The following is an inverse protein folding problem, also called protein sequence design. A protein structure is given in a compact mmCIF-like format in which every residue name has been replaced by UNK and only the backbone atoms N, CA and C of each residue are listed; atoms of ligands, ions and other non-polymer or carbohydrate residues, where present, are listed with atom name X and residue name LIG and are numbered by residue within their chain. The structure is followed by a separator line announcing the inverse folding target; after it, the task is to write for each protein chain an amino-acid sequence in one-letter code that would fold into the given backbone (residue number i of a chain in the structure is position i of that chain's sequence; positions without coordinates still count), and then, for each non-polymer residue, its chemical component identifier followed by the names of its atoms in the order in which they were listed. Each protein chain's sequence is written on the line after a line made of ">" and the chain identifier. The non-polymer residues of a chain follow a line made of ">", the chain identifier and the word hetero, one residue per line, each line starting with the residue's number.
data_IF_420585176559
#
_entry.id   IF_420585176559
#
_cell.length_a   1.000
_cell.length_b   1.000
_cell.length_c   1.000
_cell.angle_alpha   90.00
_cell.angle_beta   90.00
_cell.angle_gamma   90.00
#
_symmetry.space_group_name_H-M   'P 1'
#
loop_
_entity.id
_entity.type
_entity.pdbx_description
1 polymer ?
#
# COMPACT_ATOMS: atom_id res chain seq x y z
N UNK A 1 -28.86 23.95 -0.65
CA UNK A 1 -29.67 23.49 -0.11
C UNK A 1 -29.27 22.99 1.39
N UNK A 2 -27.75 23.01 1.57
CA UNK A 2 -26.73 22.39 2.49
C UNK A 2 -26.54 23.84 3.52
N UNK A 3 -26.74 25.02 3.36
CA UNK A 3 -26.77 26.19 3.94
C UNK A 3 -27.96 26.04 5.25
N UNK A 4 -29.13 26.11 4.52
CA UNK A 4 -30.27 26.14 5.53
C UNK A 4 -30.38 25.08 6.79
N UNK A 5 -29.98 23.37 6.20
CA UNK A 5 -29.67 22.38 7.28
C UNK A 5 -28.63 22.46 8.15
N UNK A 6 -27.70 23.02 7.97
CA UNK A 6 -26.62 23.45 8.99
C UNK A 6 -26.77 24.92 10.00
N UNK A 7 -27.44 26.03 9.18
CA UNK A 7 -28.12 27.22 9.97
C UNK A 7 -28.63 26.87 10.93
N UNK A 8 -28.08 27.30 12.13
CA UNK A 8 -28.33 26.74 13.90
C UNK A 8 -28.29 25.40 14.30
N UNK A 9 -27.24 24.23 13.44
CA UNK A 9 -27.46 23.12 13.95
C UNK A 9 -26.10 23.03 14.19
N UNK A 10 -25.88 21.86 15.59
CA UNK A 10 -24.94 21.49 15.78
C UNK A 10 -24.32 20.79 14.65
N UNK A 11 -22.76 20.76 13.85
CA UNK A 11 -22.30 20.36 13.18
C UNK A 11 -21.68 18.94 13.77
N UNK A 12 -21.78 17.92 13.49
CA UNK A 12 -21.46 16.43 13.72
C UNK A 12 -20.72 16.10 12.47
N UNK A 13 -19.35 15.62 12.19
CA UNK A 13 -18.24 14.82 11.41
C UNK A 13 -17.55 13.95 12.18
N UNK A 14 -16.98 12.70 11.63
CA UNK A 14 -16.09 11.76 12.04
C UNK A 14 -15.21 12.68 12.10
N UNK A 15 -14.76 13.48 11.03
CA UNK A 15 -13.57 14.42 10.77
C UNK A 15 -13.87 15.81 10.86
N UNK A 16 -13.95 16.18 11.21
CA UNK A 16 -14.62 17.47 11.77
C UNK A 16 -13.95 18.28 10.66
N UNK A 17 -12.50 18.75 10.87
CA UNK A 17 -11.85 19.26 10.23
C UNK A 17 -12.08 19.61 8.47
N UNK A 18 -11.76 17.79 8.35
CA UNK A 18 -12.05 17.17 6.78
C UNK A 18 -13.14 17.97 6.64
N UNK A 19 -14.35 17.90 7.04
CA UNK A 19 -15.81 17.99 6.77
C UNK A 19 -15.35 19.31 6.08
N UNK A 20 -15.20 20.74 7.53
CA UNK A 20 -15.99 22.16 7.09
C UNK A 20 -14.87 22.61 6.57
N UNK A 21 -13.39 21.81 5.85
CA UNK A 21 -13.11 22.64 5.15
C UNK A 21 -13.56 22.36 3.65
N UNK A 22 -13.47 20.96 3.30
CA UNK A 22 -14.56 20.46 2.18
C UNK A 22 -15.64 21.38 1.89
N UNK A 23 -16.14 21.77 2.96
CA UNK A 23 -17.76 22.91 2.59
C UNK A 23 -17.15 24.37 2.54
N UNK A 24 -16.45 24.75 3.20
CA UNK A 24 -15.66 25.40 3.03
C UNK A 24 -15.15 26.03 1.53
N UNK A 25 -14.11 25.40 1.22
CA UNK A 25 -13.69 25.50 -0.27
C UNK A 25 -15.22 25.34 -1.15
N UNK A 26 -15.90 24.51 -1.41
CA UNK A 26 -17.25 24.42 -2.05
C UNK A 26 -18.34 26.20 -1.64
N UNK A 27 -18.43 26.93 -0.71
CA UNK A 27 -18.91 27.95 -0.27
C UNK A 27 -17.94 29.10 -1.19
N UNK A 28 -16.53 28.77 -0.78
CA UNK A 28 -15.73 29.59 -1.62
C UNK A 28 -15.84 29.47 -3.01
N UNK A 29 -15.78 28.87 -4.15
CA UNK A 29 -16.56 28.46 -5.30
C UNK A 29 -17.18 29.34 -5.66
N UNK A 30 -18.70 29.24 -4.42
CA UNK A 30 -19.82 30.30 -4.96
C UNK A 30 -19.91 31.56 -4.45
N UNK A 31 -18.73 31.95 -4.17
CA UNK A 31 -18.33 33.21 -3.52
C UNK A 31 -19.12 33.81 -2.24
N UNK A 32 -19.33 32.81 -1.62
CA UNK A 32 -20.35 32.80 -0.33
C UNK A 32 -19.19 32.26 0.78
N UNK A 33 -17.92 32.34 0.80
CA UNK A 33 -17.32 32.21 2.08
C UNK A 33 -17.89 31.72 3.50
N UNK A 34 -17.87 30.37 3.94
CA UNK A 34 -18.11 30.25 5.28
C UNK A 34 -17.44 29.79 5.96
N UNK A 35 -17.42 29.81 7.81
CA UNK A 35 -16.61 29.14 8.50
C UNK A 35 -17.25 28.21 9.18
N UNK A 36 -16.93 27.02 10.03
CA UNK A 36 -17.92 25.96 10.88
C UNK A 36 -16.78 25.98 12.00
N UNK A 37 -16.95 26.88 12.72
CA UNK A 37 -15.53 27.00 13.64
C UNK A 37 -15.53 25.39 15.31
N UNK A 38 -17.26 25.46 15.08
CA UNK A 38 -17.31 24.20 16.34
C UNK A 38 -18.34 23.60 15.45
N UNK A 39 -18.06 22.82 16.56
CA UNK A 39 -18.58 21.07 16.05
C UNK A 39 -18.37 19.88 17.18
N UNK A 40 -19.06 18.65 16.95
CA UNK A 40 -18.45 17.44 17.50
C UNK A 40 -17.57 16.65 16.04
N UNK A 41 -16.22 16.62 17.19
CA UNK A 41 -15.33 15.45 16.09
C UNK A 41 -15.39 14.48 16.81
N UNK A 42 -16.19 13.40 16.26
CA UNK A 42 -16.33 11.70 16.76
C UNK A 42 -15.02 11.36 16.52
N UNK A 43 -13.98 11.72 15.95
CA UNK A 43 -12.87 10.67 15.39
C UNK A 43 -11.71 11.62 16.38
N UNK A 44 -11.63 12.57 17.15
CA UNK A 44 -11.45 13.07 18.19
C UNK A 44 -11.67 12.37 19.21
N UNK A 45 -13.09 12.49 19.31
CA UNK A 45 -13.74 11.60 20.96
C UNK A 45 -13.23 9.86 21.13
N UNK A 46 -12.97 9.05 19.72
CA UNK A 46 -13.19 7.87 19.84
C UNK A 46 -11.26 7.29 19.57
N UNK A 47 -11.11 8.08 19.06
CA UNK A 47 -9.61 7.72 18.30
C UNK A 47 -9.12 6.80 17.67
N UNK A 48 -10.35 6.66 16.95
CA UNK A 48 -10.61 4.92 16.13
C UNK A 48 -11.18 5.76 14.73
N UNK A 49 -11.44 4.87 13.52
CA UNK A 49 -11.65 4.88 12.01
C UNK A 49 -13.01 5.19 12.71
N UNK A 50 -13.80 5.03 11.86
CA UNK A 50 -15.38 5.06 11.68
C UNK A 50 -16.05 3.85 11.65
N UNK A 51 -15.84 2.80 11.13
CA UNK A 51 -15.61 1.68 11.10
C UNK A 51 -15.62 0.45 12.62
N UNK A 52 -14.47 0.82 12.61
CA UNK A 52 -14.21 0.18 14.18
C UNK A 52 -14.86 1.16 15.29
N UNK A 53 -14.87 2.27 15.75
CA UNK A 53 -15.74 2.86 16.56
C UNK A 53 -17.46 2.68 16.53
N UNK A 54 -17.75 2.55 15.30
CA UNK A 54 -19.11 1.89 14.94
C UNK A 54 -19.28 0.50 15.67
N UNK A 55 -18.50 -0.45 15.15
CA UNK A 55 -18.30 -1.44 15.81
C UNK A 55 -18.00 -1.68 17.00
N UNK A 56 -17.48 -0.71 18.26
CA UNK A 56 -17.57 -0.78 19.12
C UNK A 56 -18.20 -0.56 19.69
N UNK A 57 -19.27 0.17 19.52
CA UNK A 57 -20.43 0.61 19.68
C UNK A 57 -21.87 0.18 19.45
N UNK A 58 -21.34 -1.31 18.15
CA UNK A 58 -22.82 -2.12 17.92
C UNK A 58 -23.71 -1.26 17.20
N UNK A 59 -23.15 -0.58 16.16
CA UNK A 59 -23.61 0.37 15.32
C UNK A 59 -23.11 -0.44 14.00
N UNK A 60 -24.49 -1.28 13.05
CA UNK A 60 -23.95 -1.57 11.65
C UNK A 60 -23.63 -0.43 10.62
N UNK A 61 -23.02 -0.77 10.16
CA UNK A 61 -22.88 0.44 8.38
C UNK A 61 -22.97 -0.61 7.09
N UNK A 62 -23.62 -0.42 6.54
CA UNK A 62 -24.46 -0.52 5.50
C UNK A 62 -23.33 -0.47 4.07
N UNK A 63 -23.08 0.22 3.96
CA UNK A 63 -21.70 0.42 2.39
C UNK A 63 -21.19 1.48 3.15
N UNK A 64 -19.60 1.27 4.03
CA UNK A 64 -18.55 1.91 4.09
C UNK A 64 -18.52 2.30 2.87
N UNK A 65 -18.10 4.03 3.13
CA UNK A 65 -17.22 5.20 2.02
C UNK A 65 -18.51 5.29 0.95
N UNK A 66 -19.67 5.68 1.30
CA UNK A 66 -21.18 5.88 0.61
C UNK A 66 -20.80 7.13 1.42
N UNK A 67 -20.98 8.77 1.33
CA UNK A 67 -21.69 9.65 2.29
C UNK A 67 -22.71 10.23 3.00
N UNK A 68 -23.63 9.13 2.68
CA UNK A 68 -24.95 9.10 3.65
C UNK A 68 -24.96 8.17 4.51
N UNK A 69 -24.49 6.77 4.10
CA UNK A 69 -23.93 5.71 5.01
C UNK A 69 -23.44 6.01 6.11
N UNK A 70 -22.01 6.58 5.99
CA UNK A 70 -21.13 7.70 6.97
C UNK A 70 -21.23 8.55 7.43
N UNK A 71 -22.38 9.58 7.16
CA UNK A 71 -23.30 10.60 7.71
C UNK A 71 -24.34 10.10 9.19
N UNK A 72 -24.49 8.38 9.04
CA UNK A 72 -25.86 8.05 9.52
C UNK A 72 -25.25 7.41 10.29
N UNK A 73 -24.16 6.54 10.32
CA UNK A 73 -23.38 5.96 11.18
C UNK A 73 -22.51 7.22 12.36
N UNK A 74 -22.19 8.31 12.19
CA UNK A 74 -21.79 9.01 12.78
C UNK A 74 -22.84 9.53 13.78
N UNK A 75 -24.26 9.73 13.24
CA UNK A 75 -25.43 10.36 13.88
C UNK A 75 -25.82 9.02 14.60
N UNK A 76 -25.30 7.94 14.61
CA UNK A 76 -26.17 6.77 15.43
C UNK A 76 -24.48 7.18 16.59
N UNK A 77 -23.33 6.91 16.13
CA UNK A 77 -22.10 6.96 17.38
C UNK A 77 -22.31 8.48 17.52
N UNK A 78 -22.57 9.46 18.09
CA UNK A 78 -23.06 10.67 18.63
C UNK A 78 -24.12 9.80 19.53
N UNK A 79 -25.00 9.34 19.24
CA UNK A 79 -25.98 9.10 20.13
C UNK A 79 -25.21 8.14 20.77
N UNK A 80 -25.17 7.26 20.47
CA UNK A 80 -24.41 5.78 21.52
C UNK A 80 -23.44 6.23 22.59
N UNK A 81 -22.51 7.42 21.89
CA UNK A 81 -21.53 7.69 22.99
C UNK A 81 -21.92 8.85 23.51
N UNK A 82 -22.92 9.34 23.72
CA UNK A 82 -23.76 10.15 24.42
C UNK A 82 -23.06 11.75 24.75
N UNK A 83 -22.34 11.89 23.61
CA UNK A 83 -21.54 13.22 23.43
C UNK A 83 -22.60 14.60 22.81
N UNK A 84 -22.73 15.25 24.18
CA UNK A 84 -23.50 16.51 24.19
C UNK A 84 -22.67 17.61 23.31
N UNK A 85 -23.58 18.55 22.22
CA UNK A 85 -23.53 19.29 21.41
C UNK A 85 -22.94 20.37 22.28
N UNK A 86 -21.81 21.19 22.30
CA UNK A 86 -21.65 22.52 23.05
C UNK A 86 -22.58 23.45 22.76
N UNK A 87 -23.22 24.28 24.48
CA UNK A 87 -24.18 25.51 23.59
C UNK A 87 -23.39 26.45 23.31
N UNK A 88 -23.62 26.92 21.97
CA UNK A 88 -22.85 27.83 21.24
C UNK A 88 -22.59 27.36 19.88
N UNK A 89 -22.72 25.84 20.02
CA UNK A 89 -21.77 25.27 18.07
C UNK A 89 -22.77 25.65 17.35
N UNK A 90 -23.23 25.94 17.22
CA UNK A 90 -24.90 26.44 16.19
C UNK A 90 -24.07 26.86 14.62
N UNK A 91 -23.81 25.84 13.50
CA UNK A 91 -23.07 26.44 12.91
C UNK A 91 -23.81 28.06 11.97
N UNK A 92 -23.05 29.20 11.51
CA UNK A 92 -23.72 30.36 10.87
C UNK A 92 -23.85 30.00 9.60
N UNK A 93 -24.68 29.97 8.50
CA UNK A 93 -24.72 29.86 7.48
C UNK A 93 -26.02 30.85 6.51
N UNK A 94 -25.49 30.98 5.49
CA UNK A 94 -25.68 31.91 4.26
C UNK A 94 -27.21 31.10 3.52
N UNK A 95 -27.91 31.50 4.34
CA UNK A 95 -29.27 31.20 4.50
C UNK A 95 -30.27 32.02 3.24
N UNK A 96 -29.82 32.75 2.80
CA UNK A 96 -30.32 33.73 1.58
C UNK A 96 -30.12 32.97 0.13
N UNK A 97 -28.97 32.17 0.17
CA UNK A 97 -29.01 31.25 -0.91
C UNK A 97 -29.68 30.69 -1.61
N UNK A 98 -29.85 30.71 -3.31
CA UNK A 98 -30.79 30.08 -3.93
C UNK A 98 -30.63 28.85 -4.13
N UNK A 99 -32.21 27.78 -3.32
CA UNK A 99 -31.87 26.38 -3.20
C UNK A 99 -32.00 25.97 -4.83
N UNK A 100 -30.72 25.21 -4.84
CA UNK A 100 -30.74 24.79 -6.83
C UNK A 100 -31.93 23.61 -6.90
N UNK A 101 -32.25 22.75 -5.82
CA UNK A 101 -33.22 21.55 -5.35
C UNK A 101 -33.08 20.56 -6.43
N UNK A 102 -31.47 20.83 -7.00
CA UNK A 102 -31.17 19.54 -7.86
C UNK A 102 -29.64 19.16 -6.97
N UNK A 103 -30.42 17.81 -7.14
CA UNK A 103 -29.41 16.73 -5.98
C UNK A 103 -29.00 15.66 -7.22
N UNK A 104 -27.69 15.73 -7.87
CA UNK A 104 -26.93 14.50 -8.34
C UNK A 104 -26.41 13.54 -7.44
N UNK A 105 -27.19 12.12 -7.12
CA UNK A 105 -26.98 11.30 -6.55
C UNK A 105 -25.95 10.55 -7.08
N UNK A 106 -24.75 10.26 -6.59
CA UNK A 106 -23.86 8.47 -7.62
C UNK A 106 -24.79 7.70 -7.74
N UNK A 107 -25.85 7.38 -7.17
CA UNK A 107 -26.43 6.16 -7.96
C UNK A 107 -27.77 6.77 -9.23
N UNK A 108 -27.94 8.11 -9.15
CA UNK A 108 -28.70 8.76 -10.32
C UNK A 108 -27.61 8.27 -11.98
N UNK A 109 -26.55 8.10 -11.41
CA UNK A 109 -26.09 7.75 -12.95
C UNK A 109 -25.92 6.22 -12.66
N UNK A 110 -26.25 4.99 -14.57
CA UNK A 110 -26.49 4.14 -14.59
C UNK A 110 -25.44 3.16 -13.88
N UNK A 111 -25.57 2.50 -12.89
CA UNK A 111 -24.47 1.56 -12.01
C UNK A 111 -23.34 1.48 -12.40
N UNK A 112 -22.13 1.85 -12.58
CA UNK A 112 -20.87 1.38 -13.15
C UNK A 112 -20.96 0.11 -12.28
N UNK A 113 -20.99 -1.05 -12.61
CA UNK A 113 -19.94 -2.55 -12.32
C UNK A 113 -18.52 -1.94 -11.81
N UNK A 114 -18.47 -1.74 -11.29
CA UNK A 114 -17.14 -1.30 -10.12
C UNK A 114 -16.95 -2.63 -9.76
N UNK A 115 -15.41 -3.07 -10.47
CA UNK A 115 -14.88 -3.84 -10.97
C UNK A 115 -14.46 -4.50 -9.07
N UNK A 116 -14.50 -5.74 -8.71
CA UNK A 116 -13.93 -6.08 -6.71
C UNK A 116 -13.30 -5.29 -6.50
N UNK A 117 -13.44 -4.56 -5.36
CA UNK A 117 -12.56 -3.32 -4.80
C UNK A 117 -11.11 -3.97 -4.68
N UNK A 118 -10.44 -3.25 -5.28
CA UNK A 118 -8.88 -3.89 -5.76
C UNK A 118 -8.47 -3.98 -4.44
N UNK A 119 -7.51 -5.44 -4.17
CA UNK A 119 -6.96 -5.83 -3.44
C UNK A 119 -6.22 -4.62 -1.89
N UNK A 120 -5.44 -3.61 -2.52
CA UNK A 120 -5.26 -2.53 -1.28
C UNK A 120 -6.82 -1.98 -0.85
N UNK A 121 -8.29 -1.95 -1.77
CA UNK A 121 -9.26 -1.36 -0.82
C UNK A 121 -9.63 -2.43 0.00
N UNK A 122 -9.80 -3.89 -0.20
CA UNK A 122 -9.80 -4.78 1.00
C UNK A 122 -8.81 -4.99 2.16
N UNK A 123 -7.67 -4.74 1.72
CA UNK A 123 -6.58 -4.91 3.06
C UNK A 123 -6.74 -4.24 4.06
N UNK A 124 -6.74 -2.24 2.99
CA UNK A 124 -7.36 -1.28 3.94
C UNK A 124 -7.91 -0.90 5.04
N UNK A 125 -9.22 -2.28 4.27
CA UNK A 125 -10.43 -1.70 5.45
C UNK A 125 -10.38 -2.50 6.53
N UNK A 126 -8.91 -3.29 6.50
CA UNK A 126 -9.21 -4.35 7.74
C UNK A 126 -8.16 -3.80 9.10
N UNK A 127 -6.89 -3.02 8.37
CA UNK A 127 -5.79 -2.08 9.63
C UNK A 127 -6.96 -1.98 10.52
N UNK A 128 -6.11 -1.49 11.47
CA UNK A 128 -6.33 -1.06 12.77
C UNK A 128 -5.31 -0.36 13.61
N UNK A 129 -5.60 0.55 13.56
CA UNK A 129 -4.01 2.00 14.05
C UNK A 129 -4.43 2.10 15.49
N UNK A 130 -4.58 1.17 16.52
CA UNK A 130 -4.76 1.20 18.06
C UNK A 130 -3.69 1.85 18.72
N UNK A 131 -4.05 2.89 19.31
CA UNK A 131 -2.92 3.73 20.32
C UNK A 131 -2.39 4.43 19.24
N UNK A 132 -2.79 4.99 18.09
CA UNK A 132 -1.96 5.98 17.36
C UNK A 132 -3.27 7.55 18.00
N UNK A 133 -2.53 8.57 17.72
CA UNK A 133 -3.15 9.54 17.98
C UNK A 133 -3.86 9.92 16.81
N UNK A 134 -5.54 10.80 17.16
CA UNK A 134 -6.60 11.00 16.37
C UNK A 134 -6.17 11.55 14.88
N UNK A 135 -5.07 12.63 14.77
CA UNK A 135 -4.66 12.94 13.46
C UNK A 135 -3.96 12.11 12.66
N UNK A 136 -3.27 11.05 13.80
CA UNK A 136 -2.43 9.82 12.76
C UNK A 136 -3.48 9.20 12.03
N UNK A 137 -4.41 8.46 12.67
CA UNK A 137 -5.56 7.88 12.19
C UNK A 137 -6.23 8.60 10.96
N UNK A 138 -6.68 9.89 11.27
CA UNK A 138 -6.85 10.79 10.29
C UNK A 138 -6.47 10.69 9.12
N UNK A 139 -4.96 10.73 9.29
CA UNK A 139 -3.87 10.33 8.03
C UNK A 139 -4.12 9.38 7.24
N UNK A 140 -3.73 8.34 8.26
CA UNK A 140 -3.84 6.71 7.68
C UNK A 140 -5.07 6.37 6.86
N UNK A 141 -6.47 6.95 7.25
CA UNK A 141 -7.36 6.98 6.92
C UNK A 141 -6.97 7.41 5.11
N UNK A 142 -6.89 8.47 5.40
CA UNK A 142 -6.52 9.53 3.43
C UNK A 142 -5.93 8.58 2.56
N UNK A 143 -4.38 8.20 3.65
CA UNK A 143 -3.83 7.59 2.72
C UNK A 143 -4.45 6.30 2.01
N UNK A 144 -5.05 5.55 2.95
CA UNK A 144 -5.93 4.16 2.66
C UNK A 144 -6.89 3.84 1.21
N UNK A 145 -7.42 5.69 1.04
CA UNK A 145 -8.39 5.93 0.22
C UNK A 145 -7.51 6.22 -1.29
N UNK A 146 -6.27 6.91 -0.98
CA UNK A 146 -5.58 7.50 -2.06
C UNK A 146 -4.57 6.54 -2.65
N UNK A 147 -4.66 5.25 -1.74
CA UNK A 147 -3.59 4.39 -2.52
C UNK A 147 -4.39 3.53 -3.22
N UNK A 148 -5.85 3.66 -2.88
CA UNK A 148 -7.34 1.95 -3.60
C UNK A 148 -6.90 1.68 -4.78
N UNK A 149 -6.54 2.77 -5.58
CA UNK A 149 -6.81 2.42 -7.05
C UNK A 149 -4.65 2.09 -7.67
N UNK A 150 -3.78 1.91 -6.33
CA UNK A 150 -2.43 2.20 -6.99
C UNK A 150 -2.06 2.98 -7.60
N UNK A 151 -2.78 4.46 -7.39
CA UNK A 151 -2.39 5.40 -8.57
C UNK A 151 -2.33 6.46 -7.54
N UNK A 152 -0.96 6.36 -7.07
CA UNK A 152 -1.32 8.11 -5.90
C UNK A 152 -0.92 9.34 -6.84
N UNK A 153 -1.38 10.30 -7.70
CA UNK A 153 -1.48 11.12 -8.30
C UNK A 153 -0.59 12.74 -7.64
N UNK A 154 -0.30 13.52 -8.64
CA UNK A 154 0.49 14.48 -8.33
C UNK A 154 -0.27 15.45 -7.45
N UNK A 155 -1.64 15.38 -7.32
CA UNK A 155 -2.77 16.42 -6.36
C UNK A 155 -3.18 15.63 -5.14
N UNK A 156 -3.21 14.17 -5.40
CA UNK A 156 -3.48 13.31 -3.88
C UNK A 156 -2.58 13.27 -3.36
N UNK A 157 -1.04 13.55 -3.27
CA UNK A 157 0.31 13.67 -2.86
C UNK A 157 0.25 15.04 -2.55
N UNK A 158 -0.14 15.89 -2.84
CA UNK A 158 -0.15 17.49 -2.69
C UNK A 158 -1.39 17.53 -1.75
N UNK A 159 -2.43 16.50 -1.56
CA UNK A 159 -3.55 16.74 -0.43
C UNK A 159 -2.78 15.89 0.73
N UNK A 160 -2.10 14.90 0.58
CA UNK A 160 -1.47 14.17 1.72
C UNK A 160 -0.86 14.91 2.47
N UNK A 161 -0.03 15.82 2.14
CA UNK A 161 1.18 16.87 2.71
C UNK A 161 0.49 18.11 2.90
N UNK A 162 -0.46 18.86 2.16
CA UNK A 162 -1.67 19.70 2.73
C UNK A 162 -1.87 19.48 4.21
N UNK A 163 -2.31 17.77 4.17
CA UNK A 163 -3.32 17.61 5.23
C UNK A 163 -2.46 17.23 6.37
N UNK A 164 -1.40 16.93 6.10
CA UNK A 164 -0.36 16.72 7.01
C UNK A 164 -0.03 18.03 7.56
N UNK A 165 0.78 19.14 7.21
CA UNK A 165 1.07 20.59 7.76
C UNK A 165 -0.22 20.88 8.32
N UNK A 166 -1.54 20.64 7.94
CA UNK A 166 -2.79 21.40 8.64
C UNK A 166 -2.55 20.47 9.99
N UNK A 167 -2.71 19.30 9.98
CA UNK A 167 -2.57 18.90 11.55
C UNK A 167 -1.50 18.42 12.48
N UNK A 168 -0.36 19.48 11.56
CA UNK A 168 0.78 19.65 12.41
C UNK A 168 1.55 18.00 12.84
N UNK A 169 1.53 16.94 11.38
CA UNK A 169 2.34 15.54 11.13
C UNK A 169 3.97 15.88 11.50
N UNK A 170 4.43 15.65 11.89
CA UNK A 170 6.14 15.86 11.25
C UNK A 170 6.60 15.11 10.52
N UNK A 171 7.55 15.47 10.01
CA UNK A 171 7.70 14.34 8.54
C UNK A 171 8.34 12.82 9.38
N UNK A 172 9.18 12.83 10.86
CA UNK A 172 9.23 11.63 11.07
C UNK A 172 7.84 11.02 11.56
N UNK A 173 7.20 11.32 11.93
CA UNK A 173 5.48 10.83 12.48
C UNK A 173 4.87 10.05 11.14
N UNK A 174 5.18 10.96 9.82
CA UNK A 174 4.82 10.68 8.78
C UNK A 174 5.44 9.41 8.07
N UNK A 175 6.76 9.50 8.15
CA UNK A 175 7.84 8.26 7.84
C UNK A 175 7.14 6.64 8.67
N UNK A 176 6.67 7.13 10.20
CA UNK A 176 6.16 6.22 10.49
C UNK A 176 4.78 5.54 10.43
N UNK A 177 3.89 6.74 10.38
CA UNK A 177 2.69 6.24 9.57
C UNK A 177 2.57 5.17 8.55
N UNK A 178 3.66 5.94 7.37
CA UNK A 178 3.91 5.01 6.18
C UNK A 178 4.19 3.47 6.37
N UNK A 179 5.16 3.54 6.94
CA UNK A 179 6.10 2.46 7.66
C UNK A 179 4.54 1.55 8.33
N UNK A 180 3.87 2.31 9.19
CA UNK A 180 2.79 1.31 10.03
C UNK A 180 1.40 0.79 8.96
N UNK A 181 1.14 1.79 7.72
CA UNK A 181 0.21 1.08 6.98
C UNK A 181 0.74 0.48 6.19
N UNK A 182 1.79 0.29 5.43
CA UNK A 182 2.47 -0.88 4.88
C UNK A 182 2.67 -2.09 5.83
N UNK A 183 3.14 -2.22 6.86
CA UNK A 183 3.38 -3.23 7.75
C UNK A 183 1.34 -3.93 7.65
N UNK A 184 0.85 -3.42 8.20
CA UNK A 184 -0.52 -3.66 8.32
C UNK A 184 -0.84 -3.91 7.32
N UNK A 185 -1.13 -3.77 5.88
CA UNK A 185 -0.85 -4.29 4.67
C UNK A 185 -0.55 -5.41 4.48
N UNK A 186 0.75 -5.54 4.44
CA UNK A 186 1.37 -7.02 4.97
C UNK A 186 0.53 -7.81 5.88
N UNK A 187 0.45 -7.53 6.63
CA UNK A 187 -0.39 -8.61 7.55
C UNK A 187 -1.52 -9.34 7.30
N UNK A 188 -1.88 -7.90 6.47
CA UNK A 188 -3.55 -8.53 6.09
C UNK A 188 -3.41 -9.76 4.31
N UNK A 189 -2.34 -9.00 4.15
CA UNK A 189 -2.41 -10.05 2.78
C UNK A 189 -1.41 -11.42 3.50
N UNK A 190 -0.98 -11.84 4.36
CA UNK A 190 -0.63 -12.95 5.10
C UNK A 190 -1.56 -13.72 5.84
N UNK A 191 -2.68 -12.66 5.85
CA UNK A 191 -3.80 -13.49 6.87
C UNK A 191 -4.49 -15.14 6.80
N UNK A 192 -4.34 -15.46 5.05
CA UNK A 192 -3.91 -16.80 4.81
C UNK A 192 -3.12 -18.11 4.67
N UNK A 193 -1.61 -17.11 4.93
CA UNK A 193 -0.15 -17.37 4.86
C UNK A 193 0.11 -17.79 3.13
N UNK A 194 -0.40 -17.60 2.67
CA UNK A 194 -0.43 -17.23 1.00
C UNK A 194 -0.23 -15.93 0.57
N UNK A 195 1.17 -15.63 -0.69
CA UNK A 195 1.12 -14.36 -0.95
C UNK A 195 1.23 -14.58 -2.64
N UNK A 196 0.19 -13.90 -3.13
CA UNK A 196 0.15 -13.96 -4.90
C UNK A 196 0.98 -13.03 -5.31
N UNK A 197 1.16 -13.33 -6.77
CA UNK A 197 2.52 -12.32 -7.53
C UNK A 197 1.11 -10.97 -7.30
N UNK A 198 0.34 -10.83 -7.72
CA UNK A 198 -0.52 -9.67 -7.64
C UNK A 198 -1.07 -8.78 -6.13
N UNK A 199 -0.78 -9.84 -5.39
CA UNK A 199 -0.86 -9.39 -4.01
C UNK A 199 0.86 -8.56 -3.58
N UNK A 200 1.47 -9.47 -3.86
CA UNK A 200 3.13 -8.96 -3.98
C UNK A 200 3.52 -7.67 -4.82
N UNK A 201 2.90 -7.93 -6.00
CA UNK A 201 2.76 -5.96 -6.92
C UNK A 201 2.38 -5.09 -6.12
N UNK A 202 0.92 -5.68 -5.73
CA UNK A 202 0.27 -4.42 -5.26
C UNK A 202 1.13 -3.55 -3.85
N UNK A 203 1.50 -4.49 -3.14
CA UNK A 203 2.05 -3.88 -1.81
C UNK A 203 3.63 -3.21 -2.03
N UNK A 204 4.30 -3.82 -3.03
CA UNK A 204 5.38 -3.24 -3.84
C UNK A 204 5.21 -1.80 -4.38
N UNK A 205 4.34 -1.72 -4.88
CA UNK A 205 3.68 -0.36 -5.67
C UNK A 205 3.10 0.76 -4.86
N UNK A 206 1.86 0.11 -3.53
CA UNK A 206 1.93 0.81 -2.22
C UNK A 206 3.58 1.33 -1.81
N UNK A 207 4.10 0.65 -1.04
CA UNK A 207 5.72 0.84 -0.25
C UNK A 207 6.13 1.81 -0.78
N UNK A 208 6.71 2.03 -2.15
CA UNK A 208 7.18 2.64 -3.07
C UNK A 208 6.60 4.04 -3.30
N UNK A 209 5.25 3.91 -3.51
CA UNK A 209 4.38 5.28 -3.60
C UNK A 209 4.80 6.08 -2.07
N UNK A 210 4.63 4.97 -1.58
CA UNK A 210 4.44 5.90 0.60
C UNK A 210 5.85 6.02 0.78
N UNK A 211 6.93 6.15 0.07
CA UNK A 211 8.55 6.22 0.35
C UNK A 211 9.13 5.26 1.71
N UNK A 212 8.27 4.16 1.38
CA UNK A 212 8.28 2.89 2.36
C UNK A 212 9.65 2.03 1.62
N UNK A 213 10.92 1.84 2.33
CA UNK A 213 11.96 0.79 1.66
C UNK A 213 11.25 -0.81 1.42
N UNK A 214 11.26 -1.27 0.29
CA UNK A 214 10.92 -2.53 -0.34
C UNK A 214 11.38 -3.62 0.54
N UNK A 215 12.14 -3.49 1.18
CA UNK A 215 12.43 -4.52 2.07
C UNK A 215 11.60 -5.01 3.24
N UNK A 216 11.08 -4.19 3.68
CA UNK A 216 10.34 -3.86 4.95
C UNK A 216 8.93 -4.96 4.07
N UNK A 217 8.50 -5.18 3.09
CA UNK A 217 7.67 -5.99 2.19
C UNK A 217 8.25 -7.28 1.81
N UNK A 218 9.58 -7.45 1.18
CA UNK A 218 10.21 -8.36 0.84
C UNK A 218 10.92 -9.39 2.10
N UNK A 219 11.03 -8.89 3.32
CA UNK A 219 11.65 -9.67 4.07
C UNK A 219 10.37 -10.35 5.15
N UNK A 220 9.04 -10.04 4.64
CA UNK A 220 8.01 -10.39 5.48
C UNK A 220 6.93 -11.56 4.63
N UNK A 221 6.98 -11.14 3.31
CA UNK A 221 6.69 -12.19 2.42
C UNK A 221 6.94 -13.49 1.51
N UNK A 222 8.63 -13.09 2.21
CA UNK A 222 9.17 -14.41 1.78
C UNK A 222 9.03 -15.66 1.43
N UNK A 223 8.81 -15.84 3.24
CA UNK A 223 7.86 -17.30 3.66
C UNK A 223 6.64 -17.60 2.51
N UNK A 224 5.65 -16.93 2.42
CA UNK A 224 4.24 -17.28 1.84
C UNK A 224 4.46 -17.11 0.71
N UNK A 225 5.37 -16.45 -0.54
CA UNK A 225 5.73 -15.88 -1.55
C UNK A 225 6.54 -17.41 -2.04
N UNK A 226 7.49 -18.58 -1.22
CA UNK A 226 8.65 -19.01 -1.21
C UNK A 226 7.65 -20.47 -2.22
N UNK A 227 6.75 -20.50 -3.54
CA UNK A 227 6.72 -21.43 -3.41
C UNK A 227 7.59 -23.04 -3.51
N UNK A 228 6.95 -24.23 -2.96
CA UNK A 228 7.80 -25.66 -3.07
C UNK A 228 7.84 -25.66 -3.89
N UNK A 229 8.67 -25.99 -4.93
CA UNK A 229 9.64 -26.82 -5.72
C UNK A 229 10.23 -27.86 -5.64
N UNK A 230 10.02 -29.02 -6.40
CA UNK A 230 10.42 -30.13 -6.33
C UNK A 230 11.88 -29.93 -7.53
N UNK A 231 12.50 -30.45 -6.91
CA UNK A 231 14.25 -30.52 -7.67
C UNK A 231 14.97 -31.92 -7.76
N UNK A 232 15.35 -32.43 -8.05
CA UNK A 232 15.63 -33.67 -8.67
C UNK A 232 16.92 -33.20 -8.69
N UNK A 233 17.78 -34.07 -7.42
CA UNK A 233 19.31 -34.33 -7.45
C UNK A 233 20.47 -34.96 -8.04
N UNK A 234 21.01 -34.57 -9.22
CA UNK A 234 21.44 -35.44 -10.21
C UNK A 234 22.96 -34.87 -9.87
N UNK A 235 24.19 -36.42 -10.13
CA UNK A 235 25.13 -36.13 -10.04
C UNK A 235 25.65 -35.45 -10.75
N UNK A 236 27.02 -35.02 -10.37
CA UNK A 236 27.56 -33.44 -10.75
C UNK A 236 26.77 -32.13 -10.93
N UNK A 237 26.13 -32.07 -9.88
CA UNK A 237 25.56 -30.70 -9.56
C UNK A 237 26.29 -29.72 -8.87
N UNK A 238 26.25 -29.24 -9.08
CA UNK A 238 27.56 -27.79 -8.43
C UNK A 238 26.24 -27.44 -6.83
N UNK A 239 27.18 -27.56 -6.07
CA UNK A 239 26.28 -27.15 -4.86
C UNK A 239 27.14 -26.29 -3.39
N UNK A 240 26.18 -25.48 -2.94
CA UNK A 240 26.82 -24.82 -2.24
C UNK A 240 25.75 -24.68 -0.48
N UNK A 241 26.86 -24.98 0.20
CA UNK A 241 26.10 -25.21 1.52
C UNK A 241 25.95 -23.85 2.68
N UNK A 242 25.30 -23.21 2.96
CA UNK A 242 25.47 -21.92 4.19
C UNK A 242 24.85 -22.30 5.36
N UNK A 243 25.51 -21.41 6.36
CA UNK A 243 24.67 -21.50 7.63
C UNK A 243 25.34 -22.99 8.42
N UNK A 244 24.99 -23.16 9.88
CA UNK A 244 26.02 -24.23 10.44
C UNK A 244 24.27 -24.98 10.89
N UNK A 245 24.48 -26.46 10.77
CA UNK A 245 23.55 -27.15 11.23
C UNK A 245 23.67 -28.21 12.32
N UNK A 246 23.08 -27.91 13.35
CA UNK A 246 22.68 -28.13 15.05
C UNK A 246 23.82 -29.58 14.74
N UNK A 247 23.35 -30.79 13.49
CA UNK A 247 23.37 -32.21 14.19
C UNK A 247 24.96 -32.38 13.10
N UNK A 248 25.33 -31.60 12.05
CA UNK A 248 26.25 -32.05 11.12
C UNK A 248 27.19 -30.76 10.68
N UNK A 249 28.27 -31.07 11.26
CA UNK A 249 29.50 -30.00 10.65
C UNK A 249 29.49 -30.21 9.23
N UNK A 250 30.03 -28.19 9.16
CA UNK A 250 29.91 -28.13 7.79
C UNK A 250 31.14 -29.10 6.77
N UNK A 251 32.06 -29.43 7.65
CA UNK A 251 33.05 -30.33 6.59
C UNK A 251 32.49 -31.65 6.67
N UNK A 252 31.86 -32.47 6.96
CA UNK A 252 31.24 -33.72 7.45
C UNK A 252 29.84 -33.50 6.04
N UNK A 253 29.35 -32.52 6.06
CA UNK A 253 28.33 -32.04 5.07
C UNK A 253 29.09 -32.25 3.58
N UNK A 254 29.95 -31.03 3.81
CA UNK A 254 30.67 -31.24 2.56
C UNK A 254 31.34 -32.22 1.49
N UNK A 255 31.93 -33.30 2.33
CA UNK A 255 32.28 -34.35 2.22
C UNK A 255 31.61 -35.31 2.01
N UNK A 256 30.08 -35.82 2.67
CA UNK A 256 29.10 -36.47 2.21
C UNK A 256 28.63 -36.26 0.69
N UNK A 257 28.56 -34.47 0.34
CA UNK A 257 28.15 -34.32 -1.23
C UNK A 257 29.30 -34.65 -2.03
N UNK A 258 30.46 -34.86 -1.81
CA UNK A 258 31.59 -34.73 -2.54
C UNK A 258 31.07 -36.54 -2.76
N UNK A 259 31.32 -37.19 -1.60
CA UNK A 259 31.34 -38.98 -1.81
C UNK A 259 29.57 -39.40 -2.42
N UNK A 260 28.65 -38.62 -2.47
CA UNK A 260 27.39 -39.19 -3.20
C UNK A 260 27.77 -38.32 -5.13
N UNK A 261 28.99 -37.71 -5.56
CA UNK A 261 28.88 -37.35 -6.76
C UNK A 261 28.51 -35.79 -6.80
N UNK A 262 28.41 -34.81 -6.21
CA UNK A 262 28.17 -33.69 -6.10
C UNK A 262 29.58 -32.60 -5.90
N UNK A 263 29.28 -31.64 -6.76
CA UNK A 263 30.71 -30.54 -6.94
C UNK A 263 30.50 -29.68 -5.89
N UNK A 264 30.83 -29.81 -4.33
CA UNK A 264 30.89 -28.66 -3.39
C UNK A 264 31.82 -27.17 -4.07
N UNK A 265 30.64 -26.22 -3.91
CA UNK A 265 31.36 -24.58 -4.06
C UNK A 265 31.43 -24.01 -3.21
N UNK A 266 32.28 -23.23 -3.22
CA UNK A 266 32.57 -22.16 -1.64
C UNK A 266 31.73 -20.86 -1.90
N UNK A 267 31.49 -20.54 -3.29
CA UNK A 267 31.01 -19.26 -3.44
C UNK A 267 29.53 -19.56 -4.27
N UNK A 268 28.52 -18.37 -3.78
CA UNK A 268 27.14 -18.58 -5.11
C UNK A 268 27.64 -17.68 -6.58
N UNK A 269 27.54 -18.68 -7.38
CA UNK A 269 27.83 -18.12 -8.94
C UNK A 269 26.54 -18.41 -9.46
N UNK A 270 26.38 -17.92 -11.25
CA UNK A 270 25.30 -18.63 -12.15
C UNK A 270 25.68 -20.19 -12.71
N UNK A 271 27.19 -20.80 -12.20
CA UNK A 271 27.55 -22.08 -12.09
C UNK A 271 27.04 -22.86 -11.17
N UNK A 272 26.12 -22.26 -10.15
CA UNK A 272 25.65 -23.15 -8.96
C UNK A 272 24.56 -23.63 -9.17
N UNK A 273 24.06 -24.94 -8.84
CA UNK A 273 22.76 -25.29 -9.36
C UNK A 273 21.62 -25.17 -8.33
N UNK A 274 22.13 -25.63 -6.90
CA UNK A 274 21.79 -25.17 -5.37
C UNK A 274 22.22 -24.86 -4.13
N UNK A 275 21.52 -23.96 -3.08
CA UNK A 275 22.28 -23.67 -2.50
C UNK A 275 21.17 -23.89 -0.89
N UNK A 276 22.04 -25.09 -0.36
CA UNK A 276 21.54 -25.37 1.19
C UNK A 276 21.92 -24.66 1.62
N UNK A 277 20.77 -24.26 2.61
CA UNK A 277 20.70 -22.81 3.63
C UNK A 277 20.30 -23.95 5.10
N UNK A 278 20.89 -23.40 6.09
CA UNK A 278 20.49 -23.45 7.41
C UNK A 278 18.58 -23.26 7.65
N UNK A 279 18.47 -22.21 7.60
CA UNK A 279 16.82 -21.28 7.28
C UNK A 279 17.00 -21.55 5.56
N UNK A 280 16.37 -21.69 4.58
CA UNK A 280 16.06 -20.79 3.00
C UNK A 280 15.70 -19.68 3.32
N UNK A 281 14.75 -19.25 4.17
CA UNK A 281 14.44 -17.77 4.37
C UNK A 281 15.76 -16.75 4.57
N UNK A 282 17.21 -17.05 5.29
CA UNK A 282 18.27 -16.26 5.65
C UNK A 282 18.31 -15.18 5.08
N UNK A 283 19.37 -14.15 5.36
CA UNK A 283 19.95 -12.94 4.59
C UNK A 283 21.05 -13.40 4.58
N UNK A 284 21.63 -14.60 4.64
CA UNK A 284 23.18 -14.42 4.76
C UNK A 284 23.64 -14.38 3.28
N UNK A 285 25.00 -13.76 2.85
CA UNK A 285 25.18 -12.66 1.78
C UNK A 285 25.21 -14.36 0.68
N UNK A 286 25.65 -15.78 1.16
CA UNK A 286 25.46 -16.22 0.10
C UNK A 286 24.05 -16.71 -0.73
N UNK A 287 22.74 -17.00 0.43
CA UNK A 287 21.22 -16.95 0.38
C UNK A 287 21.03 -15.96 -0.36
N UNK A 288 21.53 -14.73 0.15
CA UNK A 288 21.08 -13.34 -0.70
C UNK A 288 21.41 -13.48 -2.08
N UNK A 289 22.59 -14.00 -2.57
CA UNK A 289 23.59 -14.17 -3.85
C UNK A 289 22.53 -15.10 -4.92
N UNK A 290 22.25 -15.84 -4.12
CA UNK A 290 21.37 -17.11 -4.69
C UNK A 290 20.61 -17.03 -5.48
N UNK A 291 19.05 -15.62 -4.56
CA UNK A 291 18.36 -15.44 -5.41
C UNK A 291 18.38 -14.43 -5.96
N UNK A 292 19.52 -13.15 -5.97
CA UNK A 292 19.67 -12.11 -7.36
C UNK A 292 20.10 -13.30 -8.17
N UNK A 293 20.33 -14.23 -8.52
CA UNK A 293 20.83 -14.99 -9.52
C UNK A 293 19.75 -16.01 -10.28
N UNK A 294 18.84 -16.37 -9.28
CA UNK A 294 17.68 -17.25 -9.37
C UNK A 294 18.01 -18.33 -9.39
N UNK A 295 18.56 -18.98 -8.31
CA UNK A 295 19.12 -19.75 -7.92
C UNK A 295 18.37 -20.62 -6.62
N UNK A 296 17.99 -21.66 -7.09
CA UNK A 296 17.02 -22.58 -5.79
C UNK A 296 18.25 -22.57 -4.68
N UNK A 297 16.71 -22.94 -3.41
CA UNK A 297 17.64 -22.58 -2.01
C UNK A 297 16.73 -24.22 -1.47
N UNK A 298 17.50 -24.56 -0.52
CA UNK A 298 17.10 -25.86 0.21
C UNK A 298 17.28 -25.64 1.74
N UNK A 299 16.49 -26.16 2.42
CA UNK A 299 17.06 -26.45 3.59
C UNK A 299 18.36 -27.43 4.10
N UNK A 300 19.07 -27.58 4.57
CA UNK A 300 20.38 -28.63 5.19
C UNK A 300 19.36 -29.41 5.10
N UNK A 301 18.58 -29.67 6.43
CA UNK A 301 17.68 -30.79 6.33
C UNK A 301 17.42 -31.43 5.49
N UNK A 302 16.47 -30.62 4.67
CA UNK A 302 15.71 -31.46 3.51
C UNK A 302 16.55 -31.83 2.27
N UNK A 303 17.66 -31.05 1.98
CA UNK A 303 19.27 -32.16 1.53
C UNK A 303 19.55 -33.27 2.18
N UNK A 304 19.52 -33.43 3.26
CA UNK A 304 19.99 -34.62 4.15
C UNK A 304 19.25 -35.71 3.97
N UNK A 305 17.84 -35.17 4.15
CA UNK A 305 16.51 -35.80 4.07
C UNK A 305 17.00 -36.73 2.43
N UNK A 306 17.12 -35.90 1.28
CA UNK A 306 16.72 -36.04 -0.34
C UNK A 306 17.93 -36.83 -0.43
N UNK A 307 19.04 -36.89 0.38
CA UNK A 307 20.19 -37.55 0.06
C UNK A 307 20.24 -38.68 0.82
N UNK A 308 18.88 -39.63 1.63
CA UNK A 308 18.59 -41.00 2.17
C UNK A 308 17.36 -41.16 1.58
N UNK A 309 16.26 -40.40 1.72
CA UNK A 309 14.60 -41.37 0.98
C UNK A 309 14.60 -41.42 -0.32
N UNK A 310 15.64 -40.39 -1.07
CA UNK A 310 14.85 -40.16 -2.69
C UNK A 310 16.06 -38.92 -2.98
N UNK A 311 16.39 -39.14 -4.31
CA UNK A 311 17.16 -37.97 -4.61
C UNK A 311 15.70 -36.49 -5.12
N UNK A 312 15.01 -35.92 -4.32
CA UNK A 312 14.08 -35.21 -4.44
C UNK A 312 14.34 -34.00 -3.91
N UNK A 313 14.39 -33.18 -3.31
CA UNK A 313 14.38 -32.16 -2.81
C UNK A 313 13.47 -30.47 -2.75
N UNK A 314 12.42 -30.77 -1.72
CA UNK A 314 11.67 -29.19 -2.02
C UNK A 314 12.39 -28.05 -1.69
N UNK A 315 12.77 -27.21 -3.05
CA UNK A 315 13.33 -26.34 -2.75
C UNK A 315 12.22 -24.95 -2.61
N UNK A 316 12.50 -23.92 -2.18
CA UNK A 316 12.01 -22.52 -2.13
C UNK A 316 12.72 -21.96 -3.65
N UNK A 317 11.21 -22.01 -4.31
CA UNK A 317 11.88 -20.89 -5.50
C UNK A 317 11.82 -19.85 -5.72
N UNK A 318 12.80 -19.62 -6.57
CA UNK A 318 13.45 -17.71 -6.13
C UNK A 318 11.89 -17.29 -6.36
N UNK A 319 11.04 -16.57 -5.80
CA UNK A 319 9.72 -15.67 -6.44
C UNK A 319 10.66 -14.45 -7.36
N UNK A 320 9.59 -14.21 -8.32
CA UNK A 320 10.48 -13.28 -9.03
C UNK A 320 10.49 -11.92 -8.47
N UNK A 321 11.98 -11.47 -8.77
CA UNK A 321 12.15 -10.42 -8.05
C UNK A 321 11.74 -8.96 -8.96
N UNK A 322 11.10 -8.43 -8.59
CA UNK A 322 10.19 -7.02 -9.17
C UNK A 322 11.21 -6.24 -8.71
N UNK A 323 10.82 -4.73 -10.05
CA UNK A 323 11.53 -3.43 -9.66
C UNK A 323 10.00 -2.83 -9.66
N UNK A 324 9.78 -1.78 -9.11
CA UNK A 324 8.87 -0.75 -9.25
C UNK A 324 9.70 0.53 -10.01
N UNK A 325 8.90 0.99 -11.08
CA UNK A 325 8.76 1.97 -11.67
C UNK A 325 8.01 2.93 -11.72
N UNK A 326 8.27 3.96 -11.82
CA UNK A 326 7.52 5.88 -11.35
C UNK A 326 7.64 5.69 -12.66
N UNK A 327 6.35 6.62 -13.31
CA UNK A 327 6.18 7.50 -15.05
C UNK A 327 6.82 8.82 -13.78
N UNK A 328 7.64 9.76 -14.40
CA UNK A 328 8.34 10.86 -13.77
C UNK A 328 7.02 11.94 -14.25
N UNK A 329 6.33 12.00 -14.70
CA UNK A 329 4.87 12.74 -15.37
C UNK A 329 3.82 12.77 -14.81
N UNK A 330 3.41 11.31 -14.66
CA UNK A 330 1.98 10.98 -13.84
C UNK A 330 2.26 10.81 -12.74
N UNK A 331 3.50 10.02 -12.43
CA UNK A 331 3.31 9.22 -10.83
C UNK A 331 3.03 8.02 -10.93
N UNK A 332 2.24 7.55 -12.27
CA UNK A 332 1.88 5.84 -12.21
C UNK A 332 2.98 5.49 -12.04
N UNK A 333 2.66 4.10 -11.15
CA UNK A 333 3.27 3.16 -10.84
C UNK A 333 3.08 1.48 -11.69
N UNK A 334 4.48 0.91 -11.63
CA UNK A 334 4.24 -0.45 -12.30
C UNK A 334 5.53 -1.71 -11.83
N UNK A 335 5.14 -2.25 -11.75
CA UNK A 335 6.77 -3.35 -11.87
C UNK A 335 6.93 -4.32 -12.81
N UNK A 336 8.56 -4.67 -13.20
CA UNK A 336 9.00 -5.42 -13.90
C UNK A 336 9.60 -6.36 -13.38
N UNK A 337 9.92 -7.17 -14.10
CA UNK A 337 11.40 -8.37 -13.59
C UNK A 337 12.57 -7.22 -13.42
N UNK A 338 13.21 -7.55 -12.15
CA UNK A 338 14.57 -6.73 -11.91
C UNK A 338 15.61 -7.56 -12.66
N UNK A 339 15.21 -8.44 -13.89
CA UNK A 339 16.34 -9.01 -15.03
C UNK A 339 15.98 -9.03 -15.95
N UNK A 340 16.64 -8.03 -16.88
CA UNK A 340 17.57 -7.42 -17.22
C UNK A 340 17.54 -6.35 -16.27
N UNK A 341 18.46 -5.56 -15.76
CA UNK A 341 18.12 -4.59 -14.95
C UNK A 341 17.70 -2.65 -15.58
N UNK A 342 16.22 -2.67 -15.10
CA UNK A 342 15.24 -2.04 -15.31
C UNK A 342 15.55 -0.67 -14.75
N UNK A 343 15.97 0.64 -15.00
CA UNK A 343 15.48 1.80 -14.40
C UNK A 343 14.26 2.15 -13.42
N UNK A 344 14.54 2.70 -12.27
CA UNK A 344 13.52 2.50 -11.71
C UNK A 344 12.40 4.04 -12.26
N UNK A 345 12.81 4.43 -12.85
CA UNK A 345 12.19 5.53 -14.15
C UNK A 345 11.84 5.78 -15.53
N UNK A 346 10.90 5.34 -15.90
CA UNK A 346 10.26 5.68 -16.97
C UNK A 346 8.94 6.03 -17.46
N UNK A 347 8.60 6.54 -18.85
CA UNK A 347 7.88 7.11 -19.07
C UNK A 347 6.11 5.90 -18.87
N UNK A 348 5.24 6.34 -18.74
CA UNK A 348 4.01 5.27 -18.92
C UNK A 348 3.71 5.15 -20.50
N UNK A 349 3.00 4.65 -21.13
CA UNK A 349 2.53 4.82 -22.12
C UNK A 349 1.36 6.28 -23.24
N UNK A 350 0.79 6.59 -21.85
CA UNK A 350 0.06 7.68 -22.13
C UNK A 350 1.22 8.77 -22.46
N UNK A 351 1.87 8.81 -21.54
CA UNK A 351 3.08 9.83 -20.82
C UNK A 351 4.03 10.46 -22.40
N UNK A 352 4.45 9.25 -22.62
CA UNK A 352 5.37 8.82 -23.89
C UNK A 352 4.38 9.19 -25.00
N UNK A 353 3.14 8.92 -25.38
CA UNK A 353 2.65 9.19 -26.72
C UNK A 353 2.11 11.06 -26.36
N UNK A 354 1.91 11.25 -25.38
CA UNK A 354 2.16 12.72 -25.28
C UNK A 354 3.35 13.67 -25.85
N UNK A 355 4.41 13.18 -25.04
CA UNK A 355 5.40 13.54 -25.78
C UNK A 355 5.61 13.79 -27.01
N UNK A 356 5.57 12.64 -27.77
CA UNK A 356 6.13 12.31 -28.77
C UNK A 356 5.08 13.09 -30.10
N UNK A 357 4.02 13.63 -29.23
CA UNK A 357 3.09 14.26 -29.93
C UNK A 357 3.52 15.67 -30.06
N UNK A 358 4.41 16.13 -28.87
CA UNK A 358 4.36 17.82 -28.51
C UNK A 358 5.96 17.80 -29.46
N UNK A 359 6.66 16.74 -29.97
CA UNK A 359 7.53 16.92 -30.78
C UNK A 359 7.51 17.13 -32.08
N UNK A 360 6.52 17.99 -33.09
CA UNK A 360 5.96 18.04 -33.83
C UNK A 360 5.97 19.57 -34.04
N UNK A 361 6.33 20.28 -33.38
CA UNK A 361 5.62 21.42 -33.09
C UNK A 361 6.93 22.77 -33.51
N UNK A 362 7.13 22.58 -34.76
CA UNK A 362 8.19 24.13 -34.74
C UNK A 362 7.63 25.48 -34.60
N UNK A 363 7.54 26.12 -34.46
CA UNK A 363 7.23 27.52 -33.87
C UNK A 363 7.58 28.07 -35.62
N UNK A 364 6.61 29.06 -35.69
CA UNK A 364 6.45 29.31 -37.07
C UNK A 364 8.09 30.36 -36.99
N UNK A 365 8.79 30.14 -38.27
CA UNK A 365 9.82 31.39 -38.51
C UNK A 365 9.40 32.69 -38.92
N UNK A 366 9.36 33.38 -37.66
CA UNK A 366 8.97 34.98 -37.95
C UNK A 366 9.97 35.12 -38.86
N UNK A 367 9.50 35.14 -39.92
CA UNK A 367 10.26 36.40 -41.56
C UNK A 367 10.28 37.98 -41.02
N UNK A 368 11.58 38.57 -40.54
CA UNK A 368 11.60 39.60 -40.44
C UNK A 368 12.05 40.34 -41.67
N UNK A 369 11.06 40.70 -42.59
CA UNK A 369 11.25 41.37 -44.06
C UNK A 369 10.61 42.89 -43.62
N UNK A 370 11.10 43.62 -43.12
CA UNK A 370 11.19 45.05 -43.93
C UNK A 370 9.97 45.64 -43.71
N UNK A 371 9.94 47.06 -43.19
CA UNK A 371 9.24 48.04 -43.45
C UNK A 371 8.92 48.90 -42.46
#
# INVERSE_FOLDING_TARGET
>A
DIAVRLHGACVVAHNLPFDSRMIANEFRRSGTPVEIAVGVDTLNNTGMRLSDACAEYGIGISQAHRALDDATAVAALLSAAGHLCVPGGAASMPTGLLRSGRVLRRDDTAPAVLPEPPLITYLASRLRFAGADAAVVAYLDLVGTAVSDLHLDRAERQGLTEFAAEYGLSPDLLRQAHRRFVNELVDAALADRVVTDDEYDALLRVASSLDVDRSLVDDRVRAARSGEREVRLERGMAIVATGEHGALSRTDLESTLEGEGFVVKKNTSRKVDLVAAADPNSRSGKAAKARELGIPIASIDELVRALTEGRAVSVAAPADQLVVVTCPDCWSTWTVPSSPPVGSSERCASCRSLAQSTGGWAPPQVDTESG
#
